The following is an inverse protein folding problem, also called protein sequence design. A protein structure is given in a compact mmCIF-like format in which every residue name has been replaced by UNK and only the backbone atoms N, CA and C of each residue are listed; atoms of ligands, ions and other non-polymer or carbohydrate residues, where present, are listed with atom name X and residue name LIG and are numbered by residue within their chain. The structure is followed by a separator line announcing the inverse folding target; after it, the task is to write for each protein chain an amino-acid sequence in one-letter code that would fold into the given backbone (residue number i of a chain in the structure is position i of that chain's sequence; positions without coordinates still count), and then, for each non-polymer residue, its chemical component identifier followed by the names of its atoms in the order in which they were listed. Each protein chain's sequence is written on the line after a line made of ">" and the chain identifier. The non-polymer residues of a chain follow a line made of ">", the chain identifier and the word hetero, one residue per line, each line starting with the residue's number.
data_IF_536790687994
#
_entry.id   IF_536790687994
#
_cell.length_a   1.000
_cell.length_b   1.000
_cell.length_c   1.000
_cell.angle_alpha   90.00
_cell.angle_beta   90.00
_cell.angle_gamma   90.00
#
_symmetry.space_group_name_H-M   'P 1'
#
loop_
_entity.id
_entity.type
_entity.pdbx_description
1 polymer ?
#
# COMPACT_ATOMS: atom_id res chain seq x y z
N UNK A 1 -64.86 32.72 -1.02
CA UNK A 1 -63.79 31.72 -0.41
C UNK A 1 -62.96 31.14 -0.96
N UNK A 2 -61.40 31.80 -1.14
CA UNK A 2 -60.08 31.32 -1.66
C UNK A 2 -59.76 30.28 -1.11
N UNK A 3 -59.43 29.29 -1.38
CA UNK A 3 -58.67 28.38 -0.60
C UNK A 3 -57.66 28.50 -1.26
N UNK A 4 -56.39 28.55 -0.01
CA UNK A 4 -54.66 28.94 -0.43
C UNK A 4 -54.23 27.05 -0.05
N UNK A 5 -53.70 27.05 -1.50
CA UNK A 5 -53.26 25.78 -1.11
C UNK A 5 -51.91 25.68 -1.08
N UNK A 6 -51.37 25.10 0.27
CA UNK A 6 -50.02 25.11 1.04
C UNK A 6 -48.99 24.30 0.66
N UNK A 7 -48.37 24.24 -0.94
CA UNK A 7 -47.30 22.79 -1.32
C UNK A 7 -46.25 23.24 0.12
N UNK A 8 -46.14 21.68 0.21
CA UNK A 8 -44.67 21.54 1.43
C UNK A 8 -43.86 20.92 0.22
N UNK A 9 -42.68 21.60 0.12
CA UNK A 9 -42.01 20.89 -0.65
C UNK A 9 -40.70 20.68 0.44
N UNK A 10 -40.73 18.95 0.76
CA UNK A 10 -40.20 18.03 1.23
C UNK A 10 -38.80 18.02 0.26
N UNK A 11 -37.54 18.56 1.06
CA UNK A 11 -36.59 18.56 0.72
C UNK A 11 -35.39 17.50 1.05
N UNK A 12 -35.67 16.24 0.26
CA UNK A 12 -34.54 15.32 0.53
C UNK A 12 -33.42 15.30 0.92
N UNK A 13 -32.96 15.72 2.06
CA UNK A 13 -30.85 15.72 2.06
C UNK A 13 -30.95 14.14 1.86
N UNK A 14 -30.22 14.23 0.58
CA UNK A 14 -29.72 12.50 0.16
C UNK A 14 -28.22 12.86 0.84
N UNK A 15 -27.79 12.67 2.19
CA UNK A 15 -26.36 12.78 2.53
C UNK A 15 -25.90 11.43 1.60
N UNK A 16 -25.15 11.87 1.14
CA UNK A 16 -23.82 11.06 -0.02
C UNK A 16 -22.78 10.79 1.01
N UNK A 17 -23.23 9.61 1.41
CA UNK A 17 -22.39 8.69 2.19
C UNK A 17 -20.41 9.04 1.68
N UNK A 18 -19.94 9.31 1.85
CA UNK A 18 -18.70 9.64 1.58
C UNK A 18 -17.99 8.39 1.77
N UNK A 19 -17.64 7.26 0.66
CA UNK A 19 -17.20 6.38 0.57
C UNK A 19 -15.26 6.59 0.16
N UNK A 20 -14.85 6.60 1.65
CA UNK A 20 -13.58 6.53 1.68
C UNK A 20 -12.76 5.65 0.38
N UNK A 21 -12.96 5.74 -0.38
CA UNK A 21 -11.86 4.94 -1.59
C UNK A 21 -11.05 4.54 -1.12
N UNK A 22 -10.72 3.11 -0.44
CA UNK A 22 -9.29 2.21 -1.00
C UNK A 22 -10.05 1.41 -1.93
N UNK A 23 -9.03 0.34 -2.58
CA UNK A 23 -9.62 -0.35 -2.90
C UNK A 23 -10.32 -1.26 -2.36
N UNK A 24 -11.90 -1.78 -2.97
CA UNK A 24 -12.80 -2.96 -2.08
C UNK A 24 -11.68 -4.22 -1.69
N UNK A 25 -11.64 -5.16 -0.86
CA UNK A 25 -10.78 -6.04 -0.06
C UNK A 25 -10.42 -6.73 -1.57
N UNK A 26 -9.12 -7.54 -1.82
CA UNK A 26 -8.88 -7.98 -3.04
C UNK A 26 -7.23 -9.01 -2.30
N UNK A 27 -7.57 -9.40 -2.96
CA UNK A 27 -6.49 -10.65 -3.59
C UNK A 27 -5.75 -10.49 -4.77
N UNK A 28 -4.18 -10.24 -4.59
CA UNK A 28 -3.50 -10.30 -6.57
C UNK A 28 -2.21 -11.00 -6.05
N UNK A 29 -2.46 -12.09 -7.61
CA UNK A 29 -0.79 -12.89 -6.98
C UNK A 29 -0.18 -12.35 -8.50
N UNK A 30 0.93 -12.24 -8.29
CA UNK A 30 2.20 -11.38 -8.97
C UNK A 30 3.64 -12.71 -9.10
N UNK A 31 3.73 -12.63 -10.65
CA UNK A 31 4.94 -13.59 -10.84
C UNK A 31 5.97 -12.45 -10.56
N UNK A 32 7.15 -13.12 -9.83
CA UNK A 32 8.42 -12.49 -9.10
C UNK A 32 9.45 -12.80 -10.02
N UNK A 33 10.62 -11.93 -10.57
CA UNK A 33 11.49 -12.27 -11.22
C UNK A 33 12.68 -11.32 -10.27
N UNK A 34 13.61 -12.17 -9.81
CA UNK A 34 14.20 -11.65 -8.76
C UNK A 34 15.54 -11.92 -9.35
N UNK A 35 16.47 -11.56 -10.14
CA UNK A 35 17.67 -12.06 -10.84
C UNK A 35 17.53 -13.58 -11.40
N UNK A 36 17.88 -14.65 -11.08
CA UNK A 36 17.53 -15.97 -11.71
C UNK A 36 16.41 -16.51 -10.98
N UNK A 37 16.25 -16.18 -9.81
CA UNK A 37 14.90 -16.79 -9.47
C UNK A 37 13.86 -16.80 -9.52
N UNK A 38 12.79 -17.29 -9.57
CA UNK A 38 11.64 -16.81 -9.92
C UNK A 38 10.52 -17.68 -8.60
N UNK A 39 9.64 -16.28 -8.44
CA UNK A 39 8.82 -16.51 -7.29
C UNK A 39 7.32 -16.12 -7.10
N UNK A 40 6.79 -15.90 -6.40
CA UNK A 40 5.31 -15.59 -6.10
C UNK A 40 5.17 -14.51 -5.19
N UNK A 41 4.87 -13.57 -5.62
CA UNK A 41 3.89 -12.46 -4.64
C UNK A 41 2.63 -12.26 -4.02
N UNK A 42 2.03 -12.66 -3.05
CA UNK A 42 0.57 -12.63 -3.28
C UNK A 42 0.22 -11.50 -2.29
N UNK A 43 -0.68 -10.57 -2.54
CA UNK A 43 -1.09 -9.25 -1.80
C UNK A 43 -2.70 -9.66 -1.24
N UNK A 44 -3.12 -9.25 -0.31
CA UNK A 44 -4.42 -9.60 0.24
C UNK A 44 -4.65 -8.30 1.18
N UNK A 45 -5.49 -7.48 0.63
CA UNK A 45 -6.43 -6.60 1.25
C UNK A 45 -7.51 -6.98 1.53
N UNK A 46 -7.64 -7.30 3.48
CA UNK A 46 -8.87 -7.06 4.34
C UNK A 46 -9.30 -5.94 4.81
N UNK A 47 -10.52 -5.56 5.52
CA UNK A 47 -11.38 -5.06 6.31
C UNK A 47 -12.17 -5.35 7.50
N UNK A 48 -12.11 -5.07 8.42
CA UNK A 48 -13.02 -5.58 9.37
C UNK A 48 -13.18 -4.43 10.16
N UNK A 49 -14.35 -3.85 10.78
CA UNK A 49 -14.86 -2.50 10.81
C UNK A 49 -13.95 -0.99 10.17
N UNK A 50 -13.47 -0.70 10.99
CA UNK A 50 -12.56 0.68 10.28
C UNK A 50 -10.99 0.41 10.07
N UNK A 51 -10.74 -1.05 10.41
CA UNK A 51 -9.33 -1.40 10.38
C UNK A 51 -9.19 -2.31 9.44
N UNK A 52 -7.94 -1.56 8.22
CA UNK A 52 -7.61 -2.55 6.99
C UNK A 52 -6.30 -3.46 7.24
N UNK A 53 -6.11 -4.39 6.75
CA UNK A 53 -5.20 -5.17 7.10
C UNK A 53 -4.23 -5.44 5.45
N UNK A 54 -3.37 -5.25 5.27
CA UNK A 54 -2.38 -5.39 3.97
C UNK A 54 -1.61 -6.65 4.51
N UNK A 55 -1.68 -7.33 4.10
CA UNK A 55 -0.61 -8.79 3.62
C UNK A 55 0.49 -8.85 2.07
N UNK A 56 2.01 -8.97 2.39
CA UNK A 56 2.41 -9.49 1.26
C UNK A 56 3.20 -10.55 1.42
N UNK A 57 2.98 -11.68 0.60
CA UNK A 57 3.59 -12.71 0.68
C UNK A 57 4.59 -13.38 -0.33
N UNK A 58 6.06 -13.13 -0.29
CA UNK A 58 6.77 -13.84 -1.24
C UNK A 58 7.13 -14.85 -1.13
N UNK A 59 7.18 -15.71 -2.15
CA UNK A 59 8.32 -17.52 -1.64
C UNK A 59 8.31 -17.63 -3.03
N UNK A 60 9.50 -18.58 -3.21
CA UNK A 60 10.49 -18.98 -4.60
C UNK A 60 9.06 -20.30 -5.16
N UNK A 61 9.39 -20.11 -6.39
CA UNK A 61 9.04 -21.41 -7.22
C UNK A 61 10.15 -22.28 -7.95
N UNK A 62 8.95 -23.13 -8.56
CA UNK A 62 9.62 -24.03 -9.11
C UNK A 62 11.42 -24.84 -8.47
N UNK A 63 12.76 -25.07 -8.77
CA UNK A 63 13.56 -25.63 -8.40
C UNK A 63 14.19 -24.31 -6.96
N UNK A 64 13.78 -23.27 -7.10
CA UNK A 64 14.12 -22.05 -6.34
C UNK A 64 13.76 -22.53 -5.31
N UNK A 65 12.17 -23.18 -4.48
CA UNK A 65 11.33 -23.44 -3.77
C UNK A 65 12.23 -24.41 -3.16
N UNK A 66 13.17 -26.02 -3.18
CA UNK A 66 13.52 -26.92 -3.42
C UNK A 66 14.98 -25.79 -2.18
N UNK A 67 15.57 -25.10 -2.76
CA UNK A 67 17.09 -24.56 -2.40
C UNK A 67 16.33 -23.07 -1.45
N UNK A 68 14.98 -22.72 -1.35
CA UNK A 68 14.88 -22.13 -0.22
C UNK A 68 13.38 -22.49 -0.05
N UNK A 69 13.02 -22.97 0.92
CA UNK A 69 11.51 -23.36 1.29
C UNK A 69 10.88 -22.07 1.43
N UNK A 70 11.49 -21.43 2.48
CA UNK A 70 10.83 -20.18 2.99
C UNK A 70 10.14 -19.30 2.51
N UNK A 71 9.34 -18.21 3.29
CA UNK A 71 8.79 -17.36 2.57
C UNK A 71 9.12 -15.71 3.81
N UNK A 72 9.40 -14.26 2.68
CA UNK A 72 9.34 -13.09 3.60
C UNK A 72 7.33 -12.92 3.69
N UNK A 73 6.79 -12.62 4.75
CA UNK A 73 5.77 -12.27 5.20
C UNK A 73 5.43 -11.41 5.55
N UNK A 74 4.71 -9.86 4.92
CA UNK A 74 4.64 -8.84 5.44
C UNK A 74 3.35 -8.22 5.85
N UNK A 75 3.09 -8.00 6.88
CA UNK A 75 1.74 -7.58 6.89
C UNK A 75 1.67 -6.13 7.72
N UNK A 76 0.70 -5.23 7.49
CA UNK A 76 0.65 -3.88 8.31
C UNK A 76 -1.07 -3.18 8.28
N UNK A 77 -1.43 -3.29 9.51
CA UNK A 77 -2.57 -2.82 10.21
C UNK A 77 -2.54 -1.34 10.19
N UNK A 78 -3.92 -0.97 9.58
CA UNK A 78 -3.86 0.74 9.25
C UNK A 78 -5.44 1.10 9.52
N UNK A 79 -5.51 2.88 9.34
CA UNK A 79 -6.89 3.53 9.65
C UNK A 79 -6.83 4.30 8.49
N UNK A 80 -8.04 4.33 8.14
CA UNK A 80 -7.72 5.87 6.63
C UNK A 80 -8.04 7.24 7.26
N UNK A 81 -7.39 8.27 7.88
CA UNK A 81 -7.86 9.39 8.21
C UNK A 81 -7.40 10.46 7.79
N UNK A 82 -8.43 11.55 6.73
CA UNK A 82 -8.55 12.19 6.10
C UNK A 82 -8.61 11.62 4.65
N UNK A 83 -6.87 11.53 3.80
CA UNK A 83 -6.35 11.44 2.95
C UNK A 83 -5.05 10.67 3.17
N UNK A 84 -4.97 9.73 4.45
CA UNK A 84 -3.64 9.46 4.57
C UNK A 84 -4.10 8.36 5.29
N UNK A 85 -3.39 7.15 4.97
CA UNK A 85 -3.75 5.99 5.24
C UNK A 85 -2.26 5.86 7.10
N UNK A 86 -3.19 5.77 8.11
CA UNK A 86 -2.36 5.45 9.15
C UNK A 86 -1.80 4.44 9.67
N UNK A 87 -0.61 3.83 9.20
CA UNK A 87 -0.10 2.54 10.24
C UNK A 87 -0.67 2.42 11.55
N UNK A 88 -1.19 1.61 11.85
CA UNK A 88 -1.30 0.59 13.77
C UNK A 88 0.19 -0.14 13.89
N UNK A 89 0.15 -1.04 13.27
CA UNK A 89 1.10 -2.08 13.15
C UNK A 89 1.76 -2.28 12.02
N UNK A 90 3.07 -2.80 12.23
CA UNK A 90 3.70 -3.18 11.05
C UNK A 90 4.48 -4.94 11.37
N UNK A 91 4.68 -5.59 10.68
CA UNK A 91 5.27 -7.01 10.84
C UNK A 91 5.67 -7.88 9.84
N UNK A 92 7.18 -7.88 9.99
CA UNK A 92 8.21 -8.70 9.12
C UNK A 92 8.42 -9.97 9.13
N UNK A 93 8.36 -11.31 8.85
CA UNK A 93 9.00 -12.33 8.75
C UNK A 93 9.72 -12.68 7.70
N UNK A 94 10.98 -12.98 7.63
CA UNK A 94 11.47 -13.27 6.33
C UNK A 94 12.55 -14.61 6.83
N UNK A 95 12.02 -15.54 6.00
CA UNK A 95 12.35 -17.09 6.85
C UNK A 95 13.04 -17.82 5.23
N UNK A 96 12.96 -16.55 3.97
CA UNK A 96 14.11 -17.27 3.27
C UNK A 96 15.74 -17.29 3.30
N UNK A 97 16.20 -16.63 3.99
CA UNK A 97 17.15 -16.40 4.41
C UNK A 97 17.89 -17.22 5.31
N UNK A 98 19.25 -18.17 5.24
CA UNK A 98 19.57 -18.66 6.67
C UNK A 98 19.60 -18.23 7.81
N UNK A 99 19.41 -16.92 7.97
CA UNK A 99 19.57 -16.57 9.18
C UNK A 99 18.11 -15.81 8.78
N UNK A 100 17.04 -16.33 9.40
CA UNK A 100 15.67 -15.36 9.59
C UNK A 100 15.64 -13.97 10.56
N UNK A 101 15.24 -13.35 9.85
CA UNK A 101 14.81 -12.11 10.67
C UNK A 101 13.58 -11.90 10.83
N UNK A 102 12.74 -11.38 11.92
CA UNK A 102 11.91 -10.51 12.22
C UNK A 102 12.07 -8.94 12.09
N UNK A 103 10.91 -8.41 12.36
CA UNK A 103 11.00 -7.07 12.87
C UNK A 103 9.79 -5.98 12.71
N UNK A 104 9.36 -5.85 14.12
CA UNK A 104 7.87 -5.21 14.55
C UNK A 104 7.93 -4.40 14.63
N UNK A 105 6.48 -2.92 14.39
CA UNK A 105 6.87 -2.05 14.77
C UNK A 105 4.78 -1.45 15.19
N UNK A 106 5.13 -0.34 16.39
CA UNK A 106 3.80 -0.05 16.65
C UNK A 106 3.52 1.53 16.81
N UNK A 107 2.86 1.73 15.67
CA UNK A 107 2.54 3.25 15.95
C UNK A 107 1.32 4.07 16.96
N UNK A 108 2.30 5.11 17.43
CA UNK A 108 1.49 5.86 18.08
C UNK A 108 1.29 6.99 17.99
N UNK A 109 0.02 7.43 17.47
CA UNK A 109 -0.43 8.67 16.39
C UNK A 109 -0.12 9.87 17.49
N UNK A 110 -1.07 9.24 18.87
CA UNK A 110 -1.54 10.09 19.68
C UNK A 110 -0.12 10.90 20.86
N UNK A 111 1.08 10.07 20.75
CA UNK A 111 2.07 10.18 21.51
C UNK A 111 3.71 10.53 20.03
N UNK A 112 3.34 10.50 18.97
CA UNK A 112 3.74 11.34 17.51
C UNK A 112 5.17 10.08 17.57
N UNK A 113 5.20 8.62 17.95
CA UNK A 113 6.17 7.48 17.92
C UNK A 113 5.99 6.26 17.49
N UNK A 114 7.01 5.73 17.20
CA UNK A 114 6.49 4.24 16.56
C UNK A 114 7.87 3.60 17.31
N UNK A 115 7.78 2.81 17.64
CA UNK A 115 8.50 1.95 18.41
C UNK A 115 7.96 0.33 18.01
N UNK A 116 9.76 -0.36 18.16
CA UNK A 116 9.81 -1.60 17.75
C UNK A 116 10.64 -2.28 17.65
N UNK A 117 11.16 -3.22 17.06
CA UNK A 117 12.62 -3.39 16.79
C UNK A 117 12.97 -4.35 15.60
N UNK A 118 13.82 -4.42 14.91
CA UNK A 118 14.47 -5.11 14.00
C UNK A 118 15.46 -5.76 14.11
N UNK A 119 15.46 -7.24 13.82
CA UNK A 119 16.58 -8.28 14.20
C UNK A 119 16.39 -7.79 15.84
N UNK A 120 17.29 -8.05 16.29
CA UNK A 120 17.78 -7.64 18.07
C UNK A 120 18.11 -6.29 18.44
N UNK A 121 17.80 -5.07 17.73
CA UNK A 121 17.86 -4.11 18.16
C UNK A 121 16.56 -3.40 18.05
N UNK A 122 15.90 -3.03 19.00
CA UNK A 122 15.06 -1.80 19.41
C UNK A 122 15.11 -0.77 18.97
N UNK A 123 14.05 -0.15 18.96
CA UNK A 123 14.16 1.44 18.27
C UNK A 123 12.84 2.10 18.31
N UNK A 124 12.83 3.65 18.31
CA UNK A 124 12.11 4.51 18.97
C UNK A 124 12.15 5.77 18.56
N UNK A 125 11.35 5.96 17.63
CA UNK A 125 11.57 7.13 16.14
C UNK A 125 10.18 8.06 16.30
N UNK A 126 10.32 9.68 16.51
CA UNK A 126 9.21 10.29 15.93
C UNK A 126 8.94 10.17 14.93
N UNK A 127 7.52 10.20 14.27
CA UNK A 127 6.53 10.25 13.57
C UNK A 127 6.27 11.93 13.11
N UNK A 128 6.50 11.57 11.34
CA UNK A 128 5.67 12.37 10.73
C UNK A 128 4.49 12.43 10.36
N UNK A 129 3.61 13.49 9.83
CA UNK A 129 2.51 13.27 9.78
C UNK A 129 2.08 12.08 8.59
N UNK A 130 2.64 11.67 7.62
CA UNK A 130 2.42 11.56 6.47
C UNK A 130 3.92 10.06 6.72
N UNK A 131 3.77 9.93 7.60
CA UNK A 131 4.67 7.81 8.00
C UNK A 131 3.81 7.13 7.54
N UNK A 132 4.15 6.36 6.50
CA UNK A 132 3.27 5.00 6.34
C UNK A 132 4.77 3.93 6.59
N UNK A 133 4.15 3.12 6.67
CA UNK A 133 5.34 1.65 6.26
C UNK A 133 5.20 1.12 4.67
N UNK A 134 6.62 0.30 4.41
CA UNK A 134 7.05 -0.09 2.90
C UNK A 134 6.10 -0.08 2.18
N UNK A 135 4.88 -1.32 2.71
CA UNK A 135 3.94 -1.77 2.34
C UNK A 135 2.74 -0.93 1.70
N UNK A 136 2.34 -0.27 3.01
CA UNK A 136 1.15 0.38 2.70
C UNK A 136 1.20 1.77 1.33
N UNK A 137 3.06 2.13 1.03
CA UNK A 137 2.83 3.05 0.36
C UNK A 137 2.65 2.76 -0.87
N UNK A 138 2.72 1.72 -1.15
CA UNK A 138 1.55 0.91 -2.68
C UNK A 138 -0.15 1.53 -2.74
N UNK A 139 -0.69 1.15 -1.48
CA UNK A 139 -1.87 1.79 -1.35
C UNK A 139 -2.26 2.84 -1.13
N UNK A 140 -1.28 3.70 -0.54
CA UNK A 140 -1.55 5.32 -0.40
C UNK A 140 -1.10 5.92 -2.04
N UNK A 141 -0.42 5.23 -2.91
CA UNK A 141 0.05 5.50 -4.11
C UNK A 141 -1.77 5.37 -5.07
N UNK A 142 -2.69 4.58 -4.86
CA UNK A 142 -3.71 3.29 -5.46
C UNK A 142 -4.79 4.79 -5.05
N UNK A 143 -5.25 4.95 -3.50
CA UNK A 143 -5.51 5.49 -2.84
C UNK A 143 -6.03 7.37 -3.29
N UNK A 144 -4.90 7.75 -3.51
CA UNK A 144 -4.56 9.12 -4.25
C UNK A 144 -4.38 9.54 -5.46
N UNK A 145 -4.74 8.52 -6.48
CA UNK A 145 -5.01 8.41 -7.80
C UNK A 145 -6.44 7.98 -8.25
N UNK A 146 -7.16 7.05 -7.30
CA UNK A 146 -8.21 7.30 -7.10
C UNK A 146 -9.06 8.21 -6.98
N UNK A 147 -8.72 9.33 -5.65
CA UNK A 147 -9.29 10.38 -4.97
C UNK A 147 -8.49 11.57 -5.91
N UNK A 148 -7.49 11.79 -7.03
CA UNK A 148 -6.63 12.80 -6.99
C UNK A 148 -5.89 13.31 -6.52
N UNK A 149 -5.28 12.99 -5.38
CA UNK A 149 -4.99 13.58 -4.57
C UNK A 149 -3.60 14.00 -4.96
N UNK A 150 -2.96 15.02 -4.53
CA UNK A 150 -1.71 15.14 -4.99
C UNK A 150 -0.33 14.73 -4.22
N UNK A 151 0.06 14.21 -4.74
CA UNK A 151 1.46 13.49 -3.53
C UNK A 151 2.77 14.02 -4.20
N UNK A 152 3.73 14.37 -3.42
CA UNK A 152 4.68 14.61 -3.52
C UNK A 152 5.97 13.76 -2.80
N UNK A 153 5.90 13.51 -1.78
CA UNK A 153 6.54 12.55 -0.80
C UNK A 153 6.23 12.31 0.57
N UNK A 154 6.77 11.11 1.06
CA UNK A 154 6.41 9.98 2.20
C UNK A 154 7.60 9.90 2.93
N UNK A 155 7.20 9.99 4.35
CA UNK A 155 8.42 8.94 5.04
C UNK A 155 7.73 7.65 5.76
N UNK A 156 8.76 7.22 5.05
CA UNK A 156 8.54 5.28 5.15
C UNK A 156 9.65 5.00 6.02
N UNK A 157 8.84 3.92 6.92
CA UNK A 157 9.70 2.95 8.35
C UNK A 157 10.10 2.08 7.24
N UNK A 158 11.17 1.49 7.36
CA UNK A 158 12.15 0.79 6.11
C UNK A 158 13.31 0.47 7.52
N UNK A 159 12.95 -0.76 7.94
CA UNK A 159 13.82 -1.37 9.20
C UNK A 159 13.57 -0.83 10.50
N UNK A 160 14.53 0.16 11.24
CA UNK A 160 14.86 0.92 12.27
C UNK A 160 14.58 2.35 11.88
N UNK A 161 14.52 2.70 10.35
CA UNK A 161 14.63 4.28 10.40
C UNK A 161 13.32 4.68 9.43
N UNK A 162 13.58 6.09 9.01
CA UNK A 162 12.57 6.56 8.11
C UNK A 162 13.33 7.19 6.89
N UNK A 163 12.81 6.58 6.13
CA UNK A 163 13.29 7.12 4.71
C UNK A 163 12.38 8.05 4.23
N UNK A 164 12.38 9.27 3.65
CA UNK A 164 11.98 10.40 2.52
C UNK A 164 12.10 9.47 1.21
N UNK A 165 10.71 9.45 0.70
CA UNK A 165 10.23 8.72 -0.53
C UNK A 165 9.83 9.96 -1.22
N UNK A 166 10.08 9.99 -2.65
CA UNK A 166 9.89 10.99 -3.64
C UNK A 166 9.50 10.27 -4.40
N UNK A 167 8.29 10.78 -5.03
CA UNK A 167 6.53 10.50 -5.49
C UNK A 167 7.60 11.13 -7.04
N UNK A 168 7.89 10.10 -8.34
CA UNK A 168 7.78 11.00 -9.56
C UNK A 168 6.61 10.04 -10.35
N UNK A 169 6.08 11.73 -10.90
CA UNK A 169 4.27 11.22 -11.49
C UNK A 169 4.92 11.06 -12.97
N UNK A 170 4.34 9.98 -13.55
CA UNK A 170 4.38 9.43 -14.98
C UNK A 170 2.59 9.65 -15.51
N UNK A 171 2.39 10.67 -16.13
CA UNK A 171 1.12 10.89 -16.32
C UNK A 171 0.36 10.33 -17.57
N UNK A 172 1.47 9.90 -18.57
CA UNK A 172 1.03 9.23 -19.68
C UNK A 172 0.15 7.35 -19.32
N UNK A 173 -0.99 7.41 -20.30
CA UNK A 173 -1.57 5.84 -20.03
C UNK A 173 -0.65 5.00 -21.06
N UNK A 174 -0.23 4.38 -20.44
CA UNK A 174 -0.13 3.39 -21.47
C UNK A 174 -0.41 1.66 -21.34
N UNK A 175 -0.40 1.03 -22.48
CA UNK A 175 -0.72 -0.48 -22.83
C UNK A 175 0.59 -1.22 -21.93
N UNK A 176 -0.04 -2.28 -21.17
CA UNK A 176 0.86 -2.91 -20.31
C UNK A 176 0.51 -4.53 -20.64
N UNK A 177 1.14 -5.23 -21.02
CA UNK A 177 0.84 -6.61 -21.28
C UNK A 177 1.52 -7.36 -20.23
N UNK A 178 0.45 -7.73 -19.40
CA UNK A 178 0.97 -9.23 -18.30
C UNK A 178 0.06 -10.60 -18.61
N UNK A 179 1.20 -11.71 -18.19
CA UNK A 179 0.39 -12.99 -18.18
C UNK A 179 -1.35 -13.08 -17.97
N UNK A 180 -2.25 -12.11 -17.16
CA UNK A 180 -3.84 -12.03 -17.12
C UNK A 180 -4.14 -11.20 -18.10
N UNK A 181 -3.46 -10.26 -19.18
CA UNK A 181 -4.09 -9.76 -20.08
C UNK A 181 -3.17 -8.37 -20.78
N UNK A 182 -3.94 -7.58 -21.19
CA UNK A 182 -3.49 -6.23 -21.58
C UNK A 182 -4.13 -5.17 -21.17
N UNK A 183 -3.90 -3.79 -20.25
CA UNK A 183 -4.30 -3.47 -19.39
C UNK A 183 -3.84 -2.30 -20.36
N UNK A 184 -4.89 -0.95 -20.05
CA UNK A 184 -4.21 0.66 -19.83
C UNK A 184 -3.58 1.09 -18.50
N UNK A 185 -2.27 1.15 -17.91
CA UNK A 185 -2.42 1.32 -17.23
C UNK A 185 -1.08 2.88 -17.02
N UNK A 186 -1.20 3.05 -15.64
CA UNK A 186 -0.54 4.85 -15.31
C UNK A 186 0.85 4.50 -14.46
N UNK A 187 2.11 4.62 -15.38
CA UNK A 187 2.68 4.42 -14.34
C UNK A 187 3.41 5.61 -13.46
N UNK A 188 3.39 4.90 -12.39
CA UNK A 188 3.91 5.68 -11.32
C UNK A 188 5.25 5.21 -10.57
N UNK A 189 6.22 6.35 -10.34
CA UNK A 189 7.59 5.75 -9.63
C UNK A 189 7.73 6.81 -8.59
N UNK A 190 8.50 5.46 -7.74
CA UNK A 190 9.07 6.72 -6.90
C UNK A 190 10.39 6.07 -6.38
N UNK A 191 11.15 7.16 -5.57
CA UNK A 191 12.68 6.74 -5.26
C UNK A 191 12.98 7.27 -3.75
N UNK A 192 13.54 6.38 -2.95
CA UNK A 192 14.47 7.23 -1.88
C UNK A 192 15.42 8.30 -2.55
N UNK A 193 14.81 9.39 -1.32
CA UNK A 193 15.83 10.34 -1.68
C UNK A 193 17.17 10.42 -2.11
N UNK A 194 17.88 9.58 -1.43
CA UNK A 194 19.66 9.27 -1.13
C UNK A 194 19.60 7.67 -2.04
N UNK A 195 18.82 7.45 -2.72
CA UNK A 195 19.19 6.31 -3.64
C UNK A 195 18.96 6.58 -5.27
N UNK A 196 19.49 5.96 -6.12
CA UNK A 196 19.50 5.99 -7.24
C UNK A 196 18.29 4.72 -7.71
N UNK A 197 17.71 3.53 -7.20
CA UNK A 197 16.84 2.86 -7.48
C UNK A 197 15.63 3.29 -7.74
N UNK A 198 15.09 3.41 -8.65
CA UNK A 198 13.64 4.15 -8.88
C UNK A 198 12.89 2.54 -9.11
N UNK A 199 11.61 2.32 -7.67
CA UNK A 199 10.72 1.80 -8.05
C UNK A 199 9.53 2.09 -8.81
N UNK A 200 8.76 1.18 -9.97
CA UNK A 200 7.74 1.55 -10.36
C UNK A 200 6.69 0.80 -10.21
N UNK A 201 5.54 0.93 -10.04
CA UNK A 201 3.88 0.58 -10.52
C UNK A 201 3.30 0.96 -11.64
N UNK A 202 2.66 -0.23 -11.98
CA UNK A 202 1.77 0.01 -13.12
C UNK A 202 0.05 0.16 -12.57
N UNK A 203 -0.54 1.24 -12.42
CA UNK A 203 -1.69 0.96 -12.08
C UNK A 203 -2.67 1.09 -12.85
N UNK A 204 -3.60 -0.01 -13.29
CA UNK A 204 -4.78 -0.27 -14.07
C UNK A 204 -5.94 0.88 -13.47
N UNK A 205 -6.84 1.92 -14.26
CA UNK A 205 -7.59 2.27 -13.21
C UNK A 205 -9.10 0.94 -13.15
N UNK A 206 -9.33 0.51 -14.80
CA UNK A 206 -10.52 -0.33 -14.63
C UNK A 206 -10.08 -1.61 -13.68
N UNK A 207 -9.02 -1.83 -12.95
CA UNK A 207 -8.91 -2.10 -12.15
C UNK A 207 -8.87 -1.76 -10.37
N UNK A 208 -9.37 -0.63 -10.29
CA UNK A 208 -9.58 0.64 -9.29
C UNK A 208 -8.19 0.54 -8.92
N UNK A 209 -7.37 1.06 -9.48
CA UNK A 209 -5.81 1.10 -9.74
C UNK A 209 -4.51 -0.06 -9.28
N UNK A 210 -5.49 -1.07 -9.04
CA UNK A 210 -4.56 -2.45 -8.50
C UNK A 210 -3.38 -2.35 -9.47
N UNK A 211 -1.85 -2.47 -8.79
CA UNK A 211 -1.00 -2.57 -9.57
C UNK A 211 -1.02 -3.80 -10.60
N UNK A 212 -1.09 -3.52 -11.90
CA UNK A 212 -0.58 -4.99 -12.73
C UNK A 212 0.52 -5.72 -13.08
N UNK A 213 1.81 -4.82 -12.37
CA UNK A 213 3.08 -4.76 -12.66
C UNK A 213 3.71 -3.54 -11.57
N UNK A 214 5.02 -4.06 -11.05
CA UNK A 214 5.71 -3.75 -10.33
C UNK A 214 7.39 -4.24 -11.13
N UNK A 215 8.00 -2.78 -10.87
CA UNK A 215 9.67 -3.21 -11.39
C UNK A 215 10.73 -2.16 -10.99
N UNK A 216 11.93 -2.70 -10.63
CA UNK A 216 12.92 -2.10 -10.03
C UNK A 216 14.23 -1.56 -10.77
#
# INVERSE_FOLDING_TARGET
>A
MKKTLTFFLLLFVCSADISYAIPDPYKAVYSVKLKQADGLLTTKLTKEGEIYSYEMITQATGIWKVISSGSVVERSTFKIEDTILKPEEYHLIDNIRRKPRESKAVFSWSKNKVSGFYKDREFKIDLNKNTLTRIILQLQIMHAKERQIEMNSFSVLDKDELKNIIIIKEENIKEANVPYGKYKAIKISHQTKDSERINSLWLAPELNFIPIKLTQ
#
